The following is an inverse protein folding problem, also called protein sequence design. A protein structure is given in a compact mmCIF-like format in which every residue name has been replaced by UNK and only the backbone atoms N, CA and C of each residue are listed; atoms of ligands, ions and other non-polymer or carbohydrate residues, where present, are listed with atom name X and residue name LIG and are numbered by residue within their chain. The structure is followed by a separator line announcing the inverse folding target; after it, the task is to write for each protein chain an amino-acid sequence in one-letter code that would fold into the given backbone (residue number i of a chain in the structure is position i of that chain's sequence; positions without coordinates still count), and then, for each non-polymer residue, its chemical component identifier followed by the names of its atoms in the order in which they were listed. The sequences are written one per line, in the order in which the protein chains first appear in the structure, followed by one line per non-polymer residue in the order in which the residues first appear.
data_IF_737689897309
#
_entry.id   IF_737689897309
#
_cell.length_a   1.000
_cell.length_b   1.000
_cell.length_c   1.000
_cell.angle_alpha   90.00
_cell.angle_beta   90.00
_cell.angle_gamma   90.00
#
_symmetry.space_group_name_H-M   'P 1'
#
loop_
_entity.id
_entity.type
_entity.pdbx_description
1 polymer ?
#
# COMPACT_ATOMS: atom_id res chain seq x y z
N UNK A 1 39.42 -27.71 -49.73
CA UNK A 1 40.73 -28.38 -49.75
C UNK A 1 40.51 -29.37 -51.45
N UNK A 2 41.03 -29.18 -52.21
CA UNK A 2 41.34 -30.04 -53.30
C UNK A 2 41.92 -29.91 -54.46
N UNK A 3 42.62 -28.48 -54.82
CA UNK A 3 43.61 -27.76 -55.51
C UNK A 3 44.69 -27.78 -55.77
N UNK A 4 45.49 -28.48 -54.91
CA UNK A 4 47.33 -28.37 -54.41
C UNK A 4 47.62 -29.27 -55.68
N UNK A 5 47.05 -30.74 -55.96
CA UNK A 5 47.15 -31.91 -56.21
C UNK A 5 47.50 -31.48 -58.07
N UNK A 6 47.12 -30.47 -58.93
CA UNK A 6 47.60 -30.59 -60.37
C UNK A 6 48.71 -29.84 -60.74
N UNK A 7 49.54 -29.26 -59.93
CA UNK A 7 50.25 -28.53 -60.65
C UNK A 7 51.81 -29.37 -60.63
N UNK A 8 51.63 -30.66 -61.40
CA UNK A 8 52.70 -31.14 -62.12
C UNK A 8 53.49 -29.83 -62.85
N UNK A 9 54.44 -29.07 -62.33
CA UNK A 9 55.28 -27.93 -63.24
C UNK A 9 56.18 -29.11 -63.66
N UNK A 10 56.41 -28.89 -65.10
CA UNK A 10 57.04 -29.33 -66.13
C UNK A 10 57.91 -28.25 -66.00
N UNK A 11 58.89 -27.98 -65.41
CA UNK A 11 59.54 -26.81 -65.37
C UNK A 11 60.75 -26.46 -67.08
N UNK A 12 59.96 -25.68 -67.48
CA UNK A 12 60.84 -25.89 -68.80
C UNK A 12 62.32 -26.03 -68.88
N UNK A 13 63.01 -26.16 -67.98
CA UNK A 13 64.19 -27.01 -67.77
C UNK A 13 64.49 -28.11 -67.84
N UNK A 14 63.24 -29.02 -67.52
CA UNK A 14 63.19 -30.63 -67.98
C UNK A 14 63.17 -30.95 -69.28
N UNK A 15 62.48 -29.59 -69.75
CA UNK A 15 61.63 -29.82 -71.33
C UNK A 15 63.16 -29.33 -72.51
N UNK A 16 64.13 -28.51 -72.16
CA UNK A 16 64.90 -27.78 -72.91
C UNK A 16 66.30 -28.48 -72.40
N UNK A 17 66.77 -29.19 -71.38
CA UNK A 17 67.67 -29.48 -71.07
C UNK A 17 68.26 -30.85 -71.33
N UNK A 18 67.47 -31.78 -71.94
CA UNK A 18 68.02 -32.79 -72.44
C UNK A 18 68.55 -31.98 -74.50
N UNK A 19 68.05 -31.08 -74.54
CA UNK A 19 68.21 -30.57 -75.97
C UNK A 19 69.89 -29.95 -76.09
N UNK A 20 69.96 -29.31 -74.70
CA UNK A 20 71.02 -28.47 -74.37
C UNK A 20 72.70 -29.10 -74.05
N UNK A 21 71.74 -30.30 -73.50
CA UNK A 21 73.08 -31.46 -73.07
C UNK A 21 72.95 -32.13 -74.37
N UNK A 22 72.62 -32.60 -75.43
CA UNK A 22 72.91 -33.15 -76.92
C UNK A 22 73.05 -31.91 -77.76
N UNK A 23 72.99 -30.70 -77.97
CA UNK A 23 73.72 -30.22 -78.61
C UNK A 23 75.52 -29.54 -78.18
N UNK A 24 75.32 -29.85 -76.68
CA UNK A 24 76.95 -29.57 -76.16
C UNK A 24 77.69 -30.73 -76.81
N UNK A 25 77.36 -31.64 -76.87
CA UNK A 25 77.62 -32.88 -76.73
C UNK A 25 78.14 -33.05 -78.60
N UNK A 26 76.76 -32.69 -78.97
CA UNK A 26 77.53 -32.11 -80.77
C UNK A 26 78.58 -31.74 -80.58
N UNK A 27 78.94 -30.52 -80.04
CA UNK A 27 79.86 -29.05 -80.43
C UNK A 27 81.27 -30.20 -79.89
N UNK A 28 80.91 -30.33 -78.63
CA UNK A 28 82.38 -31.47 -78.37
C UNK A 28 82.73 -32.54 -79.10
N UNK A 29 81.66 -33.38 -79.90
CA UNK A 29 82.06 -33.96 -81.08
C UNK A 29 82.56 -33.21 -82.14
N UNK A 30 82.48 -32.29 -82.64
CA UNK A 30 82.50 -31.65 -83.61
C UNK A 30 84.18 -30.93 -83.37
N UNK A 31 84.33 -30.25 -82.31
CA UNK A 31 85.62 -30.37 -81.78
C UNK A 31 86.73 -31.19 -81.61
N UNK A 32 86.39 -32.29 -81.09
CA UNK A 32 87.58 -33.50 -81.35
C UNK A 32 88.04 -33.87 -82.90
N UNK A 33 86.52 -34.02 -83.66
CA UNK A 33 86.74 -34.33 -84.70
C UNK A 33 87.65 -33.36 -85.88
N UNK A 34 87.51 -32.01 -85.47
CA UNK A 34 88.29 -30.89 -86.01
C UNK A 34 89.83 -30.96 -85.01
N UNK A 35 90.35 -31.67 -84.59
CA UNK A 35 91.83 -31.47 -83.45
C UNK A 35 92.24 -32.59 -84.07
N UNK A 36 91.47 -33.86 -84.73
CA UNK A 36 91.90 -34.91 -85.28
C UNK A 36 92.24 -34.79 -86.74
N UNK A 37 92.15 -33.60 -87.51
CA UNK A 37 91.99 -33.84 -88.74
C UNK A 37 93.37 -32.99 -89.00
N UNK A 38 94.20 -33.28 -89.38
CA UNK A 38 95.62 -32.88 -90.38
C UNK A 38 95.27 -32.35 -91.79
N UNK A 39 94.26 -31.15 -91.41
CA UNK A 39 94.45 -30.00 -93.19
C UNK A 39 94.57 -28.72 -92.82
N UNK A 40 95.16 -28.08 -93.36
CA UNK A 40 95.34 -26.37 -93.61
C UNK A 40 95.87 -25.58 -92.16
N UNK A 41 96.46 -25.22 -91.42
CA UNK A 41 96.77 -25.05 -89.78
C UNK A 41 96.00 -23.73 -89.63
N UNK A 42 95.51 -23.02 -90.55
CA UNK A 42 94.52 -21.61 -90.90
C UNK A 42 93.12 -22.01 -90.41
N UNK A 43 92.66 -22.94 -91.44
CA UNK A 43 90.49 -22.91 -91.38
C UNK A 43 90.68 -23.43 -90.16
N UNK A 44 91.02 -24.83 -89.49
CA UNK A 44 91.11 -25.94 -88.37
C UNK A 44 90.97 -24.77 -86.53
N UNK A 45 91.81 -23.54 -86.88
CA UNK A 45 91.79 -22.89 -85.94
C UNK A 45 90.80 -21.87 -86.08
N UNK A 46 90.21 -21.20 -87.25
CA UNK A 46 89.22 -20.68 -86.67
C UNK A 46 87.56 -21.45 -86.63
N UNK A 47 87.49 -22.56 -87.36
CA UNK A 47 86.56 -23.19 -86.96
C UNK A 47 86.40 -24.08 -85.27
N UNK A 48 87.55 -24.00 -85.28
CA UNK A 48 88.01 -24.26 -83.49
C UNK A 48 87.22 -23.00 -82.60
N UNK A 49 87.83 -22.12 -83.21
CA UNK A 49 87.65 -20.95 -82.38
C UNK A 49 85.60 -20.34 -82.45
N UNK A 50 85.19 -21.16 -83.43
CA UNK A 50 83.91 -20.67 -83.81
C UNK A 50 82.98 -21.75 -82.86
N UNK A 51 83.60 -22.99 -83.01
CA UNK A 51 82.93 -23.65 -81.75
C UNK A 51 83.09 -23.78 -80.24
N UNK A 52 83.95 -23.49 -80.22
CA UNK A 52 84.08 -22.45 -78.41
C UNK A 52 82.80 -21.43 -78.34
N UNK A 53 83.03 -20.47 -79.60
CA UNK A 53 82.06 -19.33 -79.35
C UNK A 53 80.52 -19.63 -79.46
N UNK A 54 80.47 -20.94 -80.26
CA UNK A 54 78.77 -21.42 -79.63
C UNK A 54 79.03 -22.16 -78.79
N UNK A 55 79.80 -22.81 -77.92
CA UNK A 55 79.60 -23.50 -76.71
C UNK A 55 79.38 -22.80 -75.73
N UNK A 56 80.30 -21.35 -75.83
CA UNK A 56 80.03 -20.29 -74.68
C UNK A 56 78.43 -19.60 -74.79
N UNK A 57 77.63 -19.49 -76.73
CA UNK A 57 76.44 -18.77 -76.40
C UNK A 57 75.49 -19.82 -75.65
N UNK A 58 75.78 -20.94 -75.79
CA UNK A 58 74.98 -22.09 -75.75
C UNK A 58 74.91 -22.42 -74.37
N UNK A 59 75.80 -22.11 -73.55
CA UNK A 59 75.44 -22.08 -71.94
C UNK A 59 75.12 -20.80 -71.48
N UNK A 60 75.47 -19.98 -71.66
CA UNK A 60 75.29 -18.67 -72.00
C UNK A 60 73.05 -18.66 -71.73
N UNK A 61 72.99 -18.93 -72.88
CA UNK A 61 71.40 -19.86 -73.33
C UNK A 61 71.02 -20.28 -72.03
N UNK A 62 71.51 -21.41 -71.62
CA UNK A 62 71.24 -22.18 -70.88
C UNK A 62 70.79 -21.68 -69.51
N UNK A 63 71.67 -21.06 -69.01
CA UNK A 63 71.80 -20.31 -67.98
C UNK A 63 70.69 -18.74 -68.04
N UNK A 64 70.70 -18.62 -68.85
CA UNK A 64 69.31 -17.54 -69.18
C UNK A 64 67.89 -18.47 -68.56
N UNK A 65 67.55 -19.46 -69.88
CA UNK A 65 66.38 -20.17 -69.44
C UNK A 65 65.99 -21.02 -68.19
N UNK A 66 67.34 -20.67 -66.97
CA UNK A 66 67.30 -21.56 -66.32
C UNK A 66 66.63 -20.68 -64.69
N UNK A 67 67.60 -19.14 -65.04
CA UNK A 67 67.32 -17.97 -64.41
C UNK A 67 66.15 -17.41 -64.56
N UNK A 68 65.44 -17.67 -65.96
CA UNK A 68 63.88 -17.56 -65.96
C UNK A 68 62.89 -18.44 -65.70
N UNK A 69 63.10 -19.78 -65.65
CA UNK A 69 62.55 -20.50 -64.50
C UNK A 69 62.83 -20.19 -63.39
N UNK A 70 63.79 -19.87 -63.04
CA UNK A 70 63.57 -19.91 -61.12
C UNK A 70 62.64 -18.96 -60.76
N UNK A 71 62.65 -17.62 -61.64
CA UNK A 71 61.78 -16.15 -61.63
C UNK A 71 60.63 -16.68 -62.04
N UNK A 72 60.16 -17.76 -63.03
CA UNK A 72 59.20 -17.91 -62.63
C UNK A 72 58.18 -18.68 -61.70
N UNK A 73 59.03 -19.63 -61.24
CA UNK A 73 58.67 -20.79 -59.84
C UNK A 73 58.84 -20.04 -58.58
N UNK A 74 59.68 -18.85 -58.45
CA UNK A 74 59.49 -17.57 -57.38
C UNK A 74 58.05 -16.76 -57.86
N UNK A 75 57.57 -16.60 -58.79
CA UNK A 75 56.76 -15.87 -58.94
C UNK A 75 55.41 -16.71 -58.96
N UNK A 76 55.15 -17.68 -59.38
CA UNK A 76 53.87 -18.78 -59.14
C UNK A 76 53.47 -18.82 -57.80
N UNK A 77 54.82 -19.12 -56.66
CA UNK A 77 54.76 -19.67 -55.56
C UNK A 77 54.11 -18.46 -54.99
N UNK A 78 54.64 -17.05 -55.24
CA UNK A 78 53.61 -15.31 -54.42
C UNK A 78 52.62 -15.38 -54.87
N UNK A 79 51.78 -15.72 -56.61
CA UNK A 79 50.90 -16.03 -56.83
C UNK A 79 50.15 -16.39 -56.05
N UNK A 80 50.09 -18.11 -55.61
CA UNK A 80 49.62 -18.78 -55.06
C UNK A 80 49.42 -18.58 -53.16
N UNK A 81 50.19 -17.88 -52.55
CA UNK A 81 50.14 -17.12 -51.70
C UNK A 81 49.18 -16.06 -51.72
N UNK A 82 49.41 -14.86 -52.48
CA UNK A 82 48.43 -14.10 -52.95
C UNK A 82 47.26 -14.61 -52.78
N UNK A 83 46.75 -15.49 -53.45
CA UNK A 83 45.31 -15.95 -53.88
C UNK A 83 44.79 -16.75 -52.19
N UNK A 84 45.51 -17.46 -51.17
CA UNK A 84 45.48 -17.92 -50.18
C UNK A 84 44.90 -16.52 -49.42
N UNK A 85 45.91 -15.84 -49.50
CA UNK A 85 45.77 -14.68 -48.01
C UNK A 85 44.54 -13.67 -48.97
N UNK A 86 44.01 -13.62 -50.37
CA UNK A 86 43.07 -13.13 -50.88
C UNK A 86 41.94 -14.44 -49.79
N UNK A 87 42.00 -15.11 -50.39
CA UNK A 87 40.22 -16.12 -49.90
C UNK A 87 40.43 -16.07 -48.18
N UNK A 88 41.40 -15.68 -47.71
CA UNK A 88 41.50 -15.48 -46.24
C UNK A 88 40.55 -14.21 -45.76
N UNK A 89 40.86 -13.22 -46.61
CA UNK A 89 40.18 -11.79 -46.60
C UNK A 89 38.81 -11.41 -47.08
N UNK A 90 38.54 -12.46 -47.78
CA UNK A 90 37.23 -13.00 -48.15
C UNK A 90 36.19 -13.54 -47.16
N UNK A 91 36.66 -14.77 -46.20
CA UNK A 91 36.04 -14.61 -45.53
C UNK A 91 35.86 -13.55 -43.62
N UNK A 92 37.01 -13.09 -43.76
CA UNK A 92 37.43 -11.85 -42.84
C UNK A 92 35.91 -11.03 -43.28
N UNK A 93 36.10 -10.57 -44.48
CA UNK A 93 34.99 -9.62 -44.78
C UNK A 93 33.22 -9.99 -44.78
N UNK A 94 33.79 -11.52 -44.99
CA UNK A 94 31.85 -11.94 -44.81
C UNK A 94 31.45 -12.30 -43.69
N UNK A 95 32.75 -12.62 -42.41
CA UNK A 95 32.35 -12.32 -41.08
C UNK A 95 32.10 -11.20 -40.30
N UNK A 96 32.76 -9.98 -40.84
CA UNK A 96 32.85 -8.56 -40.62
C UNK A 96 31.10 -8.21 -41.23
N UNK A 97 30.32 -8.72 -42.54
CA UNK A 97 29.69 -8.42 -42.60
C UNK A 97 28.43 -8.69 -42.05
N UNK A 98 29.03 -9.63 -41.35
CA UNK A 98 27.56 -10.49 -40.86
C UNK A 98 27.36 -9.92 -39.24
N UNK A 99 28.76 -9.58 -38.52
CA UNK A 99 29.11 -8.91 -37.22
C UNK A 99 28.29 -7.81 -37.30
N UNK A 100 28.54 -6.59 -38.46
CA UNK A 100 28.20 -5.39 -38.75
C UNK A 100 26.18 -5.70 -38.95
N UNK A 101 25.71 -6.85 -39.79
CA UNK A 101 24.27 -6.90 -39.94
C UNK A 101 23.45 -7.40 -38.35
N UNK A 102 24.05 -8.08 -37.57
CA UNK A 102 23.93 -8.58 -36.20
C UNK A 102 23.72 -7.33 -35.47
N UNK A 103 25.26 -6.54 -35.13
CA UNK A 103 24.71 -5.34 -34.60
C UNK A 103 23.58 -4.40 -34.89
N UNK A 104 23.80 -4.14 -35.90
CA UNK A 104 22.03 -3.13 -36.48
C UNK A 104 20.88 -3.46 -36.23
N UNK A 105 21.00 -5.04 -36.66
CA UNK A 105 19.45 -5.88 -35.82
C UNK A 105 19.67 -5.41 -34.56
N UNK A 106 20.59 -6.20 -33.86
CA UNK A 106 20.28 -5.49 -31.97
C UNK A 106 20.08 -4.28 -31.98
N UNK A 107 20.37 -3.07 -32.27
CA UNK A 107 20.58 -1.89 -32.04
C UNK A 107 18.80 -1.72 -32.19
N UNK A 108 18.52 -1.77 -33.16
CA UNK A 108 17.25 -1.38 -33.45
C UNK A 108 16.24 -2.13 -32.17
N UNK A 109 16.12 -3.48 -31.76
CA UNK A 109 15.71 -3.83 -30.81
C UNK A 109 15.79 -3.41 -29.97
N UNK A 110 16.82 -3.19 -29.58
CA UNK A 110 17.46 -2.09 -27.94
C UNK A 110 16.27 -1.05 -28.10
N UNK A 111 16.26 -0.18 -29.42
CA UNK A 111 15.66 1.72 -29.46
C UNK A 111 14.12 1.15 -29.46
N UNK A 112 13.81 0.06 -30.30
CA UNK A 112 12.31 -0.85 -29.73
C UNK A 112 11.62 -0.71 -28.47
N UNK A 113 12.64 -1.54 -28.05
CA UNK A 113 12.51 -1.81 -26.26
C UNK A 113 12.49 -0.86 -25.36
N UNK A 114 13.61 -0.03 -25.42
CA UNK A 114 13.34 1.60 -24.67
C UNK A 114 12.35 2.49 -24.93
N UNK A 115 11.70 2.44 -26.42
CA UNK A 115 10.23 3.32 -26.55
C UNK A 115 9.16 2.50 -25.73
N UNK A 116 9.31 1.19 -26.29
CA UNK A 116 7.62 0.77 -25.66
C UNK A 116 7.77 1.04 -24.19
N UNK A 117 9.09 0.69 -23.23
CA UNK A 117 9.02 0.36 -21.73
C UNK A 117 9.25 2.24 -21.60
N UNK A 118 9.34 3.27 -22.33
CA UNK A 118 9.38 4.45 -21.93
C UNK A 118 7.77 4.99 -21.77
N UNK A 119 7.33 4.35 -23.25
CA UNK A 119 5.85 4.42 -23.49
C UNK A 119 4.84 3.80 -22.38
N UNK A 120 5.02 2.82 -21.74
CA UNK A 120 4.34 2.08 -20.65
C UNK A 120 4.50 3.04 -19.22
N UNK A 121 6.12 3.45 -19.02
CA UNK A 121 6.03 4.15 -17.91
C UNK A 121 5.27 5.86 -17.97
N UNK A 122 5.36 6.71 -19.21
CA UNK A 122 4.89 7.49 -19.02
C UNK A 122 3.18 7.74 -19.34
N UNK A 123 2.53 5.98 -20.04
CA UNK A 123 1.05 6.10 -19.63
C UNK A 123 0.79 6.12 -17.64
N UNK A 124 1.67 4.60 -17.10
CA UNK A 124 1.58 4.70 -15.71
C UNK A 124 1.75 6.15 -15.03
N UNK A 125 2.41 7.18 -15.07
CA UNK A 125 2.58 8.45 -14.74
C UNK A 125 1.65 9.28 -15.05
N UNK A 126 1.02 9.07 -16.25
CA UNK A 126 -0.35 10.04 -16.66
C UNK A 126 -1.35 9.60 -16.02
N UNK A 127 -1.60 7.77 -15.38
CA UNK A 127 -2.47 7.40 -14.78
C UNK A 127 -2.39 8.09 -13.31
N UNK A 128 -1.08 7.65 -12.99
CA UNK A 128 -1.11 8.06 -11.51
C UNK A 128 -1.49 9.69 -11.28
N UNK A 129 -0.91 10.58 -11.96
CA UNK A 129 -1.19 11.49 -12.37
C UNK A 129 -2.67 12.02 -11.73
N UNK A 130 -3.46 11.84 -13.11
CA UNK A 130 -4.82 11.69 -13.31
C UNK A 130 -5.42 11.40 -11.65
N UNK A 131 -5.47 10.14 -11.17
CA UNK A 131 -5.48 9.61 -10.42
C UNK A 131 -5.71 10.74 -8.94
N UNK A 132 -4.46 10.92 -8.43
CA UNK A 132 -3.77 12.12 -7.92
C UNK A 132 -4.43 13.66 -7.69
N UNK A 133 -4.44 13.91 -9.09
CA UNK A 133 -5.63 14.85 -9.52
C UNK A 133 -7.09 14.85 -8.57
N UNK A 134 -7.78 14.02 -8.70
CA UNK A 134 -8.91 13.38 -8.61
C UNK A 134 -9.10 13.47 -7.10
N UNK A 135 -8.46 12.91 -6.25
CA UNK A 135 -8.21 13.01 -5.07
C UNK A 135 -8.36 13.98 -4.56
N UNK A 136 -7.03 14.87 -5.15
CA UNK A 136 -6.95 16.43 -4.73
C UNK A 136 -8.43 17.72 -4.92
N UNK A 137 -8.75 16.95 -5.95
CA UNK A 137 -10.05 17.60 -6.17
C UNK A 137 -10.94 17.18 -5.02
N UNK A 138 -11.23 15.73 -4.79
CA UNK A 138 -12.59 15.42 -3.74
C UNK A 138 -12.11 16.27 -2.58
N UNK A 139 -10.71 16.15 -2.30
CA UNK A 139 -9.99 16.46 -0.74
C UNK A 139 -10.47 18.31 -0.35
N UNK A 140 -10.57 19.00 -1.89
CA UNK A 140 -10.85 20.47 -1.63
C UNK A 140 -12.44 20.55 -1.27
N UNK A 141 -13.32 19.45 -2.07
CA UNK A 141 -14.66 19.53 -1.52
C UNK A 141 -14.99 19.31 0.09
N UNK A 142 -14.34 18.10 0.25
CA UNK A 142 -14.44 18.28 1.63
C UNK A 142 -14.52 18.88 2.64
N UNK A 143 -12.94 19.78 2.22
CA UNK A 143 -12.58 20.77 3.13
C UNK A 143 -13.54 22.19 2.65
N UNK A 144 -13.98 22.13 1.71
CA UNK A 144 -15.04 23.20 1.50
C UNK A 144 -16.45 22.53 2.51
N UNK A 145 -16.99 21.80 2.49
CA UNK A 145 -17.89 21.49 3.13
C UNK A 145 -17.37 22.00 4.42
N UNK A 146 -16.21 21.12 5.19
CA UNK A 146 -16.06 21.07 6.63
C UNK A 146 -16.27 23.06 6.92
N UNK A 147 -15.84 23.46 6.01
CA UNK A 147 -15.57 25.02 6.45
C UNK A 147 -17.32 25.43 6.40
N UNK A 148 -18.04 25.20 6.05
CA UNK A 148 -19.26 25.57 5.82
C UNK A 148 -20.28 25.23 7.40
N UNK A 149 -19.74 23.74 7.48
CA UNK A 149 -20.03 23.34 8.89
C UNK A 149 -19.80 23.73 10.07
N UNK A 150 -18.37 24.34 9.96
CA UNK A 150 -17.81 25.07 11.15
C UNK A 150 -18.40 26.45 11.25
N UNK A 151 -18.63 27.00 10.16
CA UNK A 151 -19.77 28.59 10.14
C UNK A 151 -20.90 28.18 10.85
N UNK A 152 -21.42 27.49 10.55
CA UNK A 152 -22.73 27.26 10.63
C UNK A 152 -22.84 26.87 12.00
N UNK A 153 -22.19 25.93 12.81
CA UNK A 153 -21.54 25.49 14.17
C UNK A 153 -21.90 27.24 14.80
N UNK A 154 -20.96 27.56 14.37
CA UNK A 154 -20.28 29.52 15.26
C UNK A 154 -21.44 29.36 15.31
N UNK A 155 -22.28 30.09 14.20
CA UNK A 155 -23.62 30.62 14.06
C UNK A 155 -24.41 30.38 15.29
N UNK A 156 -24.77 28.79 15.07
CA UNK A 156 -25.36 28.18 15.98
C UNK A 156 -24.91 28.22 17.50
N UNK A 157 -23.97 28.64 17.69
CA UNK A 157 -23.01 28.63 19.21
C UNK A 157 -23.40 29.89 19.76
N UNK A 158 -23.01 31.43 18.58
CA UNK A 158 -23.26 32.42 18.88
C UNK A 158 -24.99 32.82 19.18
N UNK A 159 -25.41 31.87 18.30
CA UNK A 159 -27.13 32.51 18.91
C UNK A 159 -27.71 31.83 19.58
N UNK A 160 -27.03 30.64 20.35
CA UNK A 160 -27.84 29.81 21.48
C UNK A 160 -26.85 30.58 22.88
N UNK A 161 -25.87 30.91 22.36
CA UNK A 161 -25.22 31.35 23.63
C UNK A 161 -25.35 32.25 24.59
N UNK A 162 -26.63 33.13 23.96
CA UNK A 162 -26.95 33.92 25.21
C UNK A 162 -28.53 32.95 25.91
N UNK A 163 -29.64 32.55 25.13
CA UNK A 163 -29.92 31.54 25.46
C UNK A 163 -30.03 30.61 26.74
N UNK A 164 -28.40 29.68 26.52
CA UNK A 164 -28.13 29.02 27.37
C UNK A 164 -27.82 29.82 29.00
N UNK A 165 -27.08 31.13 28.31
CA UNK A 165 -26.18 31.50 29.70
C UNK A 165 -27.78 32.51 30.91
N UNK A 166 -29.07 32.53 29.71
CA UNK A 166 -30.34 33.36 30.50
C UNK A 166 -31.10 31.98 31.15
N UNK A 167 -30.70 30.88 30.55
CA UNK A 167 -31.35 29.36 31.67
C UNK A 167 -30.92 29.10 32.31
N UNK A 168 -29.68 29.13 32.34
CA UNK A 168 -28.68 28.98 33.47
C UNK A 168 -28.82 29.95 34.40
N UNK A 169 -28.99 31.70 34.35
CA UNK A 169 -29.22 32.09 35.49
C UNK A 169 -30.80 32.11 36.07
N UNK A 170 -31.50 31.62 34.98
CA UNK A 170 -32.87 31.43 35.42
C UNK A 170 -32.97 30.17 36.55
N UNK A 171 -32.69 29.31 36.21
CA UNK A 171 -32.65 28.02 37.03
C UNK A 171 -31.82 28.79 38.56
N UNK A 172 -30.62 29.12 38.41
CA UNK A 172 -29.81 29.12 39.18
C UNK A 172 -30.43 30.23 40.37
N UNK A 173 -31.63 31.32 40.06
CA UNK A 173 -32.75 32.28 40.39
C UNK A 173 -33.61 30.86 41.02
N UNK A 174 -34.26 30.32 40.32
CA UNK A 174 -35.15 29.27 40.90
C UNK A 174 -34.43 28.62 41.90
N UNK A 175 -33.97 27.90 41.85
CA UNK A 175 -32.91 26.97 42.93
C UNK A 175 -32.96 28.21 44.39
N UNK A 176 -32.73 29.30 43.87
CA UNK A 176 -31.99 30.01 45.22
C UNK A 176 -33.67 30.12 46.20
N UNK A 177 -34.97 30.47 44.82
CA UNK A 177 -36.26 30.63 45.58
C UNK A 177 -36.39 29.68 46.38
N UNK A 178 -36.11 28.37 45.55
CA UNK A 178 -36.25 27.03 46.45
C UNK A 178 -35.73 27.32 47.66
N UNK A 179 -34.39 27.70 47.84
CA UNK A 179 -34.41 27.46 49.11
C UNK A 179 -34.17 27.83 50.20
N UNK A 180 -34.46 29.43 49.68
CA UNK A 180 -35.67 30.37 50.84
C UNK A 180 -36.75 29.64 51.04
N UNK A 181 -37.72 29.52 50.10
CA UNK A 181 -38.73 28.63 50.50
C UNK A 181 -38.64 27.09 51.52
N UNK A 182 -38.05 26.26 51.36
CA UNK A 182 -37.42 25.27 52.32
C UNK A 182 -36.97 25.93 53.29
N UNK A 183 -35.69 26.96 53.74
CA UNK A 183 -35.27 27.37 55.09
C UNK A 183 -36.47 28.01 55.68
N UNK A 184 -37.04 28.66 55.20
CA UNK A 184 -38.72 29.54 55.46
C UNK A 184 -39.54 28.13 55.92
N UNK A 185 -39.66 27.24 55.61
CA UNK A 185 -40.59 26.17 55.73
C UNK A 185 -40.21 25.39 56.48
N UNK A 186 -38.46 24.79 56.78
CA UNK A 186 -37.85 24.39 58.01
C UNK A 186 -38.02 25.06 59.10
N UNK A 187 -37.80 26.47 59.07
CA UNK A 187 -38.12 27.54 60.44
C UNK A 187 -39.18 27.31 61.02
N UNK A 188 -40.27 27.45 60.13
CA UNK A 188 -41.71 27.18 60.83
C UNK A 188 -42.25 25.44 61.29
N UNK A 189 -41.76 24.59 61.05
CA UNK A 189 -41.96 23.21 61.75
C UNK A 189 -41.78 23.28 62.87
N UNK A 190 -41.21 23.57 63.62
CA UNK A 190 -40.90 23.86 65.40
C UNK A 190 -42.33 23.50 65.67
N UNK A 191 -42.57 25.35 65.33
CA UNK A 191 -43.90 25.73 65.48
C UNK A 191 -45.02 25.09 65.50
N UNK A 192 -45.31 24.27 63.67
CA UNK A 192 -46.10 23.54 63.58
C UNK A 192 -46.61 22.13 64.60
N UNK A 193 -44.95 21.61 64.61
CA UNK A 193 -45.23 20.39 65.98
C UNK A 193 -45.47 20.70 66.87
N UNK A 194 -44.97 22.14 67.43
CA UNK A 194 -45.44 22.40 68.79
C UNK A 194 -47.45 22.50 68.96
N UNK A 195 -47.98 23.55 67.73
CA UNK A 195 -49.52 23.45 67.71
C UNK A 195 -50.42 22.03 67.60
N UNK A 196 -49.53 20.88 66.77
CA UNK A 196 -49.89 20.16 66.50
C UNK A 196 -49.67 18.50 67.32
N UNK A 197 -48.44 18.82 67.75
CA UNK A 197 -48.02 17.42 68.42
C UNK A 197 -47.87 17.94 70.03
N UNK A 198 -47.66 19.07 70.11
CA UNK A 198 -47.59 19.74 71.46
C UNK A 198 -46.44 20.04 71.84
N UNK A 199 -45.24 19.64 70.99
CA UNK A 199 -43.79 20.18 71.30
C UNK A 199 -43.26 20.88 70.23
N UNK A 200 -42.64 21.97 70.48
CA UNK A 200 -41.48 22.81 69.60
C UNK A 200 -40.11 22.12 69.30
N UNK A 201 -40.13 21.20 68.17
CA UNK A 201 -39.37 20.31 68.14
C UNK A 201 -38.88 20.24 66.52
N UNK A 202 -37.91 20.35 65.64
CA UNK A 202 -37.55 19.51 64.07
C UNK A 202 -37.00 18.36 64.71
N UNK A 203 -37.40 17.43 65.68
CA UNK A 203 -36.57 16.10 65.92
C UNK A 203 -37.73 15.63 66.01
N UNK A 204 -37.63 14.03 65.77
CA UNK A 204 -38.28 12.73 66.14
C UNK A 204 -38.31 12.74 67.55
N UNK A 205 -38.56 13.71 68.78
CA UNK A 205 -38.72 13.27 69.84
C UNK A 205 -40.01 12.52 70.54
N UNK A 206 -40.50 12.84 72.10
CA UNK A 206 -41.45 11.96 72.37
C UNK A 206 -42.75 12.31 71.99
N UNK A 207 -43.01 13.67 71.56
CA UNK A 207 -44.04 13.84 70.60
C UNK A 207 -44.63 13.67 69.63
N UNK A 208 -43.16 13.40 68.72
CA UNK A 208 -42.69 13.50 67.18
C UNK A 208 -43.04 14.98 66.39
N UNK A 209 -43.46 14.06 65.49
CA UNK A 209 -43.31 16.07 64.35
C UNK A 209 -43.69 15.28 62.77
N UNK A 210 -43.52 16.40 61.93
CA UNK A 210 -43.79 16.22 60.44
C UNK A 210 -42.73 15.26 60.02
N UNK A 211 -42.63 13.91 59.30
CA UNK A 211 -41.72 13.22 58.81
C UNK A 211 -41.51 12.36 59.97
N UNK A 212 -41.67 12.19 60.85
CA UNK A 212 -41.54 11.52 62.02
C UNK A 212 -42.44 10.23 62.25
N UNK A 213 -43.85 9.93 61.51
CA UNK A 213 -44.23 8.40 61.67
C UNK A 213 -45.50 8.87 63.14
N UNK A 214 -45.40 9.69 63.63
CA UNK A 214 -45.91 9.65 65.05
C UNK A 214 -46.07 11.28 65.18
N UNK A 215 -46.75 11.30 66.16
CA UNK A 215 -47.49 12.91 66.29
C UNK A 215 -48.20 12.94 67.50
N UNK A 216 -48.24 13.50 68.67
CA UNK A 216 -48.94 13.34 69.63
C UNK A 216 -48.45 12.07 70.97
N UNK A 217 -49.65 12.43 71.89
CA UNK A 217 -48.92 10.83 73.21
C UNK A 217 -49.50 11.32 74.38
N UNK A 218 -49.66 10.88 74.88
CA UNK A 218 -49.95 10.76 76.58
C UNK A 218 -48.83 11.81 77.43
N UNK A 219 -47.55 12.08 76.78
CA UNK A 219 -46.92 13.35 77.41
C UNK A 219 -46.60 14.52 76.12
N UNK A 220 -48.29 14.62 75.64
CA UNK A 220 -47.99 15.67 74.73
C UNK A 220 -49.48 16.86 74.73
N UNK A 221 -50.02 16.57 75.73
CA UNK A 221 -51.35 17.02 76.19
C UNK A 221 -51.54 18.40 75.69
N UNK A 222 -50.64 19.34 75.32
CA UNK A 222 -50.97 20.64 74.43
C UNK A 222 -51.18 20.57 73.20
N UNK A 223 -50.86 19.05 72.75
CA UNK A 223 -51.00 18.90 71.06
C UNK A 223 -52.41 19.22 70.78
N UNK A 224 -52.97 19.33 69.32
CA UNK A 224 -54.16 19.51 68.81
C UNK A 224 -55.07 17.80 68.47
N UNK A 225 -53.19 17.06 68.16
CA UNK A 225 -53.60 15.58 67.82
C UNK A 225 -54.01 14.81 69.02
N UNK A 226 -53.77 15.05 70.36
CA UNK A 226 -54.18 14.44 71.64
C UNK A 226 -54.92 15.06 71.90
N UNK A 227 -55.32 15.92 72.20
CA UNK A 227 -56.37 16.91 72.39
C UNK A 227 -57.78 16.00 71.32
N UNK A 228 -57.53 16.36 70.40
CA UNK A 228 -58.64 15.50 69.47
C UNK A 228 -59.02 13.61 69.91
N UNK A 229 -57.81 13.19 70.11
CA UNK A 229 -57.45 11.81 70.67
C UNK A 229 -58.37 11.55 71.60
N UNK A 230 -57.85 12.38 72.64
CA UNK A 230 -58.54 12.41 74.54
C UNK A 230 -60.07 12.80 74.24
N UNK A 231 -60.88 13.68 73.25
CA UNK A 231 -62.02 14.44 73.26
C UNK A 231 -62.57 13.16 72.40
N UNK A 232 -62.50 12.32 71.60
CA UNK A 232 -62.95 10.63 70.96
C UNK A 232 -63.06 10.11 71.94
N UNK A 233 -61.99 9.37 73.09
CA UNK A 233 -62.05 8.67 73.47
C UNK A 233 -63.07 9.50 74.75
N UNK A 234 -63.31 10.23 75.37
CA UNK A 234 -64.28 10.85 76.20
C UNK A 234 -65.70 10.84 75.69
N UNK A 235 -66.05 11.29 74.40
CA UNK A 235 -66.83 10.90 73.82
C UNK A 235 -67.37 9.34 73.39
N UNK A 236 -66.86 8.54 72.84
CA UNK A 236 -66.77 7.17 72.72
C UNK A 236 -67.59 6.50 74.18
N UNK A 237 -66.46 6.76 75.26
CA UNK A 237 -67.02 6.61 76.75
C UNK A 237 -68.35 6.82 77.21
N UNK A 238 -68.54 8.22 76.87
CA UNK A 238 -69.61 8.67 77.22
C UNK A 238 -70.69 7.98 76.78
N UNK A 239 -71.15 8.19 75.36
CA UNK A 239 -71.81 7.23 74.29
C UNK A 239 -72.07 5.82 75.11
N UNK A 240 -70.93 5.27 75.43
CA UNK A 240 -71.22 3.88 76.08
C UNK A 240 -72.05 3.53 77.61
N UNK A 241 -71.80 5.04 78.03
CA UNK A 241 -72.35 5.33 79.61
C UNK A 241 -73.49 5.73 79.19
N UNK A 242 -73.81 5.93 78.26
CA UNK A 242 -75.32 6.66 78.21
C UNK A 242 -76.37 5.45 77.56
N UNK A 243 -75.52 4.38 76.54
CA UNK A 243 -76.41 3.70 76.30
C UNK A 243 -76.82 2.31 77.68
N UNK A 244 -75.79 2.30 78.72
CA UNK A 244 -75.81 1.11 79.38
C UNK A 244 -76.63 1.97 80.48
N UNK A 245 -76.81 3.32 80.74
CA UNK A 245 -78.26 3.83 81.50
C UNK A 245 -79.31 3.75 80.57
N UNK A 246 -79.15 3.89 79.11
CA UNK A 246 -80.49 3.94 78.83
C UNK A 246 -80.88 2.31 78.53
N UNK A 247 -80.24 1.52 78.37
CA UNK A 247 -80.76 0.08 78.87
C UNK A 247 -81.33 -0.23 80.14
N UNK A 248 -80.90 0.47 81.29
CA UNK A 248 -80.84 -0.08 82.65
C UNK A 248 -82.02 0.52 82.77
N UNK A 249 -82.42 2.18 82.31
CA UNK A 249 -83.83 3.15 82.78
C UNK A 249 -85.15 2.11 82.00
N UNK A 250 -84.67 1.36 80.75
CA UNK A 250 -85.69 0.84 79.58
C UNK A 250 -86.23 -0.35 80.76
N UNK A 251 -85.17 -1.47 81.34
CA UNK A 251 -85.37 -2.45 81.80
C UNK A 251 -86.89 -1.74 83.56
N UNK A 252 -86.11 -1.31 83.78
CA UNK A 252 -86.87 -0.43 85.01
C UNK A 252 -88.25 -0.05 84.80
N UNK A 253 -88.27 0.72 83.78
CA UNK A 253 -89.43 1.12 83.21
C UNK A 253 -90.54 0.57 82.79
N UNK A 254 -89.79 -1.04 82.28
CA UNK A 254 -90.11 -1.85 82.17
C UNK A 254 -91.10 -3.00 83.41
N UNK A 255 -90.18 -3.13 84.54
CA UNK A 255 -90.40 -3.65 85.58
C UNK A 255 -91.47 -3.04 86.55
N UNK A 256 -91.19 -1.52 86.12
CA UNK A 256 -92.93 -0.36 86.89
C UNK A 256 -93.79 -0.26 85.92
N UNK A 257 -93.73 -0.45 84.70
CA UNK A 257 -95.08 -0.73 84.05
C UNK A 257 -95.77 -1.81 84.16
N UNK A 258 -95.08 -3.14 84.44
CA UNK A 258 -95.58 -4.36 84.81
C UNK A 258 -95.95 -4.22 86.34
N UNK A 259 -95.58 -4.02 87.05
CA UNK A 259 -95.72 -3.30 88.44
C UNK A 259 -97.39 -2.99 88.70
N UNK A 260 -97.19 -1.78 87.62
CA UNK A 260 -98.74 -1.03 87.91
C UNK A 260 -99.90 -1.73 87.37
N UNK A 261 -99.71 -2.87 86.07
CA UNK A 261 -100.71 -3.42 85.40
C UNK A 261 -100.68 -4.70 86.39
N UNK A 262 -100.08 -5.25 87.13
CA UNK A 262 -99.84 -5.89 88.08
C UNK A 262 -101.27 -5.62 89.43
N UNK A 263 -100.58 -4.13 89.62
CA UNK A 263 -101.96 -3.60 90.60
C UNK A 263 -102.77 -3.22 90.21
N UNK A 264 -103.16 -3.23 89.12
CA UNK A 264 -104.42 -2.79 88.42
C UNK A 264 -105.41 -3.89 88.00
N UNK A 265 -104.51 -4.91 88.01
CA UNK A 265 -105.19 -6.31 87.95
C UNK A 265 -105.66 -6.64 89.31
N UNK A 266 -104.90 -6.68 90.18
CA UNK A 266 -104.98 -6.79 91.88
C UNK A 266 -106.05 -6.23 92.00
N UNK A 267 -106.53 -4.59 91.70
CA UNK A 267 -107.38 -3.96 92.12
C UNK A 267 -108.89 -4.59 91.47
N UNK A 268 -108.89 -4.76 90.32
CA UNK A 268 -110.00 -5.27 90.06
C UNK A 268 -110.90 -6.62 90.00
N UNK A 269 -109.81 -7.21 90.63
CA UNK A 269 -110.37 -8.82 91.68
C UNK A 269 -110.72 -8.55 92.88
N UNK A 270 -110.30 -7.04 93.53
CA UNK A 270 -110.92 -6.96 94.53
C UNK A 270 -112.60 -6.55 94.89
#
# INVERSE_FOLDING_TARGET
IGNASKIKIVGATGAYTKDFEEMTKKLHDIETSLKSAKLGQNTVVELLSNVSALQNKLNEAEKKVKDSNDNLNAITSKINLGNVSLDALRISIDNLKNKASELGNNATKLQEANLEGALNLTREAKQRASRAADEAESVQMIIANTDRQIKNTDKLIESQYSNFNNTQNENDKKLEELREHLSKLDSQLPSINGKMCGQESDNCDICGGAGCGKCGGISCDEGAITKAEQALDFANKTEHRIKDHELSAEYLFRLVSQVKQDTVAVRTRA
#
